data_IF_435043083808
#
_entry.id   IF_435043083808
#
_cell.length_a   1.000
_cell.length_b   1.000
_cell.length_c   1.000
_cell.angle_alpha   90.00
_cell.angle_beta   90.00
_cell.angle_gamma   90.00
#
_symmetry.space_group_name_H-M   'P 1'
#
loop_
_entity.id
_entity.type
_entity.pdbx_description
1 polymer ?
#
# COMPACT_ATOMS: atom_id res chain seq x y z
N UNK A 1 12.47 11.01 -8.26
CA UNK A 1 13.63 11.52 -7.38
C UNK A 1 14.44 11.82 -8.34
N UNK A 2 14.59 13.62 -8.86
CA UNK A 2 15.10 14.10 -9.83
C UNK A 2 16.80 14.10 -8.71
N UNK A 3 17.56 13.53 -9.89
CA UNK A 3 19.10 13.60 -9.38
C UNK A 3 20.23 14.63 -8.53
N UNK A 4 19.74 15.25 -7.71
CA UNK A 4 20.11 16.97 -6.95
C UNK A 4 20.62 16.19 -6.02
N UNK A 5 20.83 15.50 -5.02
CA UNK A 5 22.08 14.76 -4.43
C UNK A 5 22.87 14.32 -4.67
N UNK A 6 24.39 14.88 -5.04
CA UNK A 6 25.34 13.41 -5.42
C UNK A 6 25.70 12.68 -4.01
N UNK A 7 24.49 11.84 -3.54
CA UNK A 7 24.71 10.73 -2.51
C UNK A 7 26.37 10.06 -2.74
N UNK A 8 26.40 9.60 -3.98
CA UNK A 8 27.75 8.79 -4.65
C UNK A 8 29.12 9.78 -4.18
N UNK A 9 29.08 10.86 -3.84
CA UNK A 9 30.42 11.56 -3.65
C UNK A 9 30.29 11.76 -1.94
N UNK A 10 29.75 11.24 -0.97
CA UNK A 10 29.68 11.03 0.64
C UNK A 10 29.79 10.18 0.55
N UNK A 11 29.65 8.74 0.53
CA UNK A 11 29.57 7.37 0.05
C UNK A 11 30.92 7.27 0.67
N UNK A 12 31.26 6.19 0.91
CA UNK A 12 32.95 5.52 0.73
C UNK A 12 32.66 4.11 -0.10
N UNK A 13 33.68 3.56 -1.69
CA UNK A 13 33.73 2.53 -2.25
C UNK A 13 35.07 2.85 -2.92
N UNK A 14 35.49 1.68 -3.24
CA UNK A 14 36.71 1.58 -3.93
C UNK A 14 35.98 2.26 -5.82
N UNK A 15 35.08 1.72 -5.95
CA UNK A 15 34.62 2.27 -7.80
C UNK A 15 33.29 2.97 -7.83
N UNK A 16 33.38 3.30 -9.30
CA UNK A 16 32.05 4.49 -9.08
C UNK A 16 31.02 3.85 -9.36
N UNK A 17 31.03 2.30 -9.82
CA UNK A 17 29.45 1.54 -9.58
C UNK A 17 29.20 1.04 -8.15
N UNK A 18 30.07 0.93 -7.50
CA UNK A 18 29.86 0.77 -6.00
C UNK A 18 29.49 1.77 -5.48
N UNK A 19 30.45 3.03 -5.56
CA UNK A 19 29.43 4.24 -4.67
C UNK A 19 28.11 4.64 -5.41
N UNK A 20 27.29 4.37 -6.63
CA UNK A 20 26.71 4.45 -7.08
C UNK A 20 25.46 3.51 -6.22
N UNK A 21 25.66 2.46 -6.23
CA UNK A 21 25.01 1.08 -5.77
C UNK A 21 24.81 1.69 -4.30
N UNK A 22 26.04 1.77 -3.35
CA UNK A 22 25.63 2.25 -2.15
C UNK A 22 24.67 3.59 -1.62
N UNK A 23 24.91 4.57 -2.73
CA UNK A 23 24.19 6.04 -2.84
C UNK A 23 22.77 5.61 -3.17
N UNK A 24 22.40 4.27 -3.87
CA UNK A 24 21.22 4.41 -4.56
C UNK A 24 20.15 3.38 -3.15
N UNK A 25 20.93 2.64 -2.54
CA UNK A 25 20.80 1.97 -1.51
C UNK A 25 20.22 3.31 -0.27
N UNK A 26 20.97 3.83 0.18
CA UNK A 26 21.10 4.71 1.26
C UNK A 26 19.90 5.73 0.57
N UNK A 27 19.17 5.93 -0.46
CA UNK A 27 18.47 6.91 -0.65
C UNK A 27 17.22 6.31 -0.44
N UNK A 28 17.47 4.92 -0.95
CA UNK A 28 15.77 3.86 -0.46
C UNK A 28 15.83 4.04 1.31
N UNK A 29 17.19 3.95 1.84
CA UNK A 29 16.44 3.55 3.44
C UNK A 29 16.83 4.93 4.11
N UNK A 30 17.01 6.56 3.63
CA UNK A 30 16.66 7.61 4.32
C UNK A 30 15.01 7.67 3.94
N UNK A 31 14.87 7.55 2.88
CA UNK A 31 13.05 7.66 2.13
C UNK A 31 12.34 6.62 2.96
N UNK A 32 12.63 5.31 3.38
CA UNK A 32 12.24 4.30 4.35
C UNK A 32 11.86 5.07 6.28
N UNK A 33 13.03 5.75 6.48
CA UNK A 33 13.22 6.16 7.65
C UNK A 33 12.56 7.16 7.70
N UNK A 34 12.73 8.30 6.94
CA UNK A 34 11.73 9.32 6.79
C UNK A 34 10.27 8.96 7.04
N UNK A 35 9.73 8.35 6.23
CA UNK A 35 8.48 7.34 6.07
C UNK A 35 8.13 7.03 7.53
N UNK A 36 8.76 5.62 7.73
CA UNK A 36 8.54 5.32 9.30
C UNK A 36 8.75 6.52 10.98
N UNK A 37 9.79 7.14 10.51
CA UNK A 37 9.64 8.48 11.68
C UNK A 37 8.73 9.37 11.58
N UNK A 38 7.77 9.61 10.42
CA UNK A 38 6.15 10.48 10.11
C UNK A 38 4.97 9.43 10.46
N UNK A 39 4.95 8.22 9.95
CA UNK A 39 4.02 7.52 10.21
C UNK A 39 3.91 7.28 11.82
N UNK A 40 5.05 7.09 12.76
CA UNK A 40 5.10 6.90 13.79
C UNK A 40 4.53 8.41 15.24
N UNK A 41 5.42 9.45 14.36
CA UNK A 41 5.06 10.21 14.90
C UNK A 41 3.62 11.28 14.65
N UNK A 42 3.01 10.49 13.24
CA UNK A 42 1.26 10.61 13.12
C UNK A 42 0.63 10.11 13.85
N UNK A 43 0.95 8.49 14.23
CA UNK A 43 0.05 7.66 15.20
C UNK A 43 0.46 8.56 16.67
N UNK A 44 1.33 8.91 16.91
CA UNK A 44 1.87 9.16 18.01
C UNK A 44 1.15 10.40 19.05
N UNK A 45 0.64 11.17 17.65
CA UNK A 45 0.36 12.60 17.81
C UNK A 45 -1.03 13.07 17.79
N UNK A 46 -1.86 11.66 17.15
CA UNK A 46 -3.04 11.36 16.77
C UNK A 46 -3.58 12.44 15.21
N UNK A 47 -2.30 12.72 15.12
CA UNK A 47 -2.53 13.29 12.98
C UNK A 47 -2.31 15.00 13.46
N UNK A 48 -2.27 14.94 14.78
CA UNK A 48 -2.16 17.23 14.84
C UNK A 48 -0.51 17.30 14.47
N UNK A 49 -1.02 18.13 12.90
CA UNK A 49 -0.26 18.85 12.15
C UNK A 49 1.10 20.05 12.72
N UNK A 50 0.64 20.45 13.79
CA UNK A 50 1.40 21.38 14.72
C UNK A 50 2.60 21.19 15.08
N UNK A 51 2.36 19.64 16.01
CA UNK A 51 2.77 18.98 17.60
C UNK A 51 3.65 18.27 16.12
N UNK A 52 3.27 17.36 15.47
CA UNK A 52 4.05 16.54 14.44
C UNK A 52 5.38 17.43 13.63
N UNK A 53 5.00 18.18 13.01
CA UNK A 53 6.01 19.17 12.68
C UNK A 53 7.18 20.28 13.96
N UNK A 54 6.60 20.21 14.41
CA UNK A 54 8.03 20.12 15.75
C UNK A 54 8.48 19.15 16.87
N UNK A 55 7.71 18.29 16.51
CA UNK A 55 9.02 17.22 16.85
C UNK A 55 9.68 16.37 15.82
N UNK A 56 9.30 16.30 14.94
CA UNK A 56 10.00 15.81 13.41
C UNK A 56 11.05 16.95 12.99
N UNK A 57 11.26 18.39 13.36
CA UNK A 57 12.48 19.48 13.19
C UNK A 57 13.15 18.67 13.69
N UNK A 58 13.62 18.18 15.23
CA UNK A 58 14.48 17.91 16.12
C UNK A 58 14.66 16.72 15.13
N UNK A 59 13.98 15.74 14.54
CA UNK A 59 14.28 14.01 13.92
C UNK A 59 15.25 14.49 13.26
N UNK A 60 15.19 15.56 11.88
CA UNK A 60 15.69 15.56 11.17
C UNK A 60 17.22 15.42 11.24
N UNK A 61 17.96 15.92 12.60
CA UNK A 61 18.97 16.41 12.73
C UNK A 61 19.51 15.01 13.64
N UNK A 62 18.70 14.05 14.45
CA UNK A 62 19.06 12.75 15.06
C UNK A 62 19.08 11.94 13.85
N UNK A 63 18.18 11.37 12.43
CA UNK A 63 18.69 11.06 11.47
C UNK A 63 19.76 11.40 11.20
N UNK A 64 20.54 12.62 10.56
CA UNK A 64 21.37 13.26 10.30
C UNK A 64 22.76 12.47 11.01
N UNK A 65 22.62 12.61 12.74
CA UNK A 65 23.98 11.97 12.75
C UNK A 65 23.96 10.53 13.39
N UNK A 66 22.65 9.92 13.44
CA UNK A 66 22.47 8.90 13.57
C UNK A 66 23.38 8.15 12.20
N UNK A 67 23.27 8.46 10.79
CA UNK A 67 23.67 7.60 10.10
C UNK A 67 25.60 8.20 9.74
N UNK A 68 26.21 9.20 11.08
CA UNK A 68 27.38 9.81 11.12
C UNK A 68 27.92 8.70 11.98
N UNK A 69 27.11 7.90 13.02
CA UNK A 69 27.42 6.83 13.84
C UNK A 69 26.97 7.43 15.39
N UNK A 70 26.68 8.64 15.82
CA UNK A 70 25.95 9.10 17.07
C UNK A 70 24.71 8.73 16.88
N UNK A 71 24.31 8.34 18.12
CA UNK A 71 23.05 7.52 18.11
C UNK A 71 22.31 8.53 19.65
N UNK A 72 22.87 9.69 20.29
CA UNK A 72 22.53 9.99 21.62
C UNK A 72 20.80 10.89 21.37
N UNK A 73 21.07 12.12 20.12
CA UNK A 73 19.99 12.44 19.78
C UNK A 73 18.71 11.47 19.44
N UNK A 74 18.88 10.34 19.01
CA UNK A 74 17.87 9.06 18.81
C UNK A 74 17.32 8.51 19.82
N UNK A 75 17.86 8.70 21.12
CA UNK A 75 16.48 8.26 22.12
C UNK A 75 15.66 9.36 22.52
N UNK A 76 16.35 10.67 22.17
CA UNK A 76 15.44 11.65 22.37
C UNK A 76 14.16 11.96 21.55
N UNK A 77 14.67 12.07 20.28
CA UNK A 77 13.65 12.86 18.97
C UNK A 77 13.61 11.60 17.91
N UNK A 78 14.21 10.58 17.62
CA UNK A 78 13.93 9.76 16.85
C UNK A 78 12.49 8.79 17.75
N UNK A 79 11.16 8.79 16.74
CA UNK A 79 10.13 7.65 17.22
C UNK A 79 10.74 6.42 16.59
N UNK A 80 11.18 5.69 15.78
CA UNK A 80 11.71 4.03 15.02
C UNK A 80 12.96 3.74 15.73
N UNK A 81 14.03 4.84 15.78
CA UNK A 81 15.31 4.55 16.62
C UNK A 81 15.32 4.42 17.87
N UNK A 82 15.93 3.36 18.56
CA UNK A 82 15.93 3.48 19.86
C UNK A 82 16.91 3.93 20.33
N UNK A 83 18.29 4.41 19.39
CA UNK A 83 20.01 4.98 20.03
C UNK A 83 20.60 4.13 20.36
N UNK A 84 20.27 2.89 20.62
CA UNK A 84 21.39 1.70 20.91
C UNK A 84 22.74 1.19 19.87
N UNK A 85 23.80 1.33 20.20
CA UNK A 85 24.82 1.22 19.22
C UNK A 85 24.83 -0.17 18.53
N UNK A 86 23.78 -1.17 19.62
CA UNK A 86 24.49 -2.86 18.74
C UNK A 86 22.86 -2.69 18.33
N UNK A 87 21.60 -1.60 18.42
CA UNK A 87 20.19 -1.83 18.13
C UNK A 87 19.77 -0.46 17.75
N UNK A 88 20.64 0.07 16.50
CA UNK A 88 19.78 1.55 15.58
C UNK A 88 19.64 0.65 14.88
N UNK A 89 18.97 2.19 13.54
CA UNK A 89 18.48 1.89 12.60
C UNK A 89 19.29 1.38 11.57
N UNK A 90 20.60 1.57 11.30
CA UNK A 90 21.39 1.27 9.87
C UNK A 90 21.74 -0.09 10.39
N UNK A 91 21.93 -0.82 11.24
CA UNK A 91 22.33 -2.09 11.96
C UNK A 91 20.89 -2.89 11.58
N UNK A 92 19.79 -2.46 11.42
CA UNK A 92 18.58 -2.66 10.97
C UNK A 92 17.94 -2.65 9.73
N UNK A 93 18.81 -1.74 8.96
CA UNK A 93 18.29 -1.85 7.41
C UNK A 93 18.68 -2.96 6.48
N UNK A 94 17.59 -2.87 5.85
CA UNK A 94 17.53 -4.10 4.56
C UNK A 94 18.72 -3.57 3.52
N UNK A 95 18.81 -2.30 4.06
CA UNK A 95 19.30 -1.75 2.38
C UNK A 95 20.75 -1.61 2.62
N UNK A 96 20.94 -1.33 3.80
CA UNK A 96 22.96 -1.19 4.33
C UNK A 96 23.11 -2.43 4.74
N UNK A 97 24.62 -2.52 4.14
CA UNK A 97 25.19 -3.49 4.97
C UNK A 97 25.38 -3.65 6.19
N UNK A 98 24.90 -3.35 6.93
CA UNK A 98 25.00 -2.80 8.56
C UNK A 98 26.26 -2.48 9.36
N UNK A 99 27.49 -3.32 8.90
CA UNK A 99 28.40 -3.54 10.38
C UNK A 99 29.88 -2.43 9.30
N UNK A 100 29.60 -2.30 7.67
CA UNK A 100 30.88 -1.84 6.76
C UNK A 100 30.10 -0.84 6.25
N UNK A 101 28.99 -0.25 6.69
CA UNK A 101 28.48 1.35 6.20
C UNK A 101 29.02 2.50 6.61
N UNK A 102 29.60 3.34 6.06
CA UNK A 102 30.75 4.14 6.41
C UNK A 102 30.42 5.94 5.26
N UNK A 103 29.96 6.47 5.95
CA UNK A 103 30.00 7.78 5.25
C UNK A 103 31.37 8.48 5.28
N UNK A 104 31.97 9.29 4.23
CA UNK A 104 32.42 10.46 4.66
C UNK A 104 32.63 11.25 5.96
N UNK A 105 33.44 11.64 6.54
CA UNK A 105 33.21 12.76 7.55
C UNK A 105 33.78 14.07 6.64
N UNK A 106 32.76 14.45 7.23
CA UNK A 106 32.92 16.29 6.61
C UNK A 106 31.37 16.95 6.80
N UNK A 107 31.18 18.32 6.54
CA UNK A 107 30.51 19.26 6.66
C UNK A 107 29.47 18.97 5.11
N UNK A 108 29.50 18.79 4.14
CA UNK A 108 29.86 18.49 3.00
C UNK A 108 28.72 17.26 3.11
N UNK A 109 29.07 16.01 3.87
CA UNK A 109 28.75 15.09 4.01
C UNK A 109 27.46 15.18 4.67
N UNK A 110 26.80 16.03 5.87
CA UNK A 110 25.80 16.70 6.53
C UNK A 110 25.11 17.44 5.65
N UNK A 111 25.60 18.57 5.04
CA UNK A 111 25.04 19.21 4.19
C UNK A 111 23.95 18.37 3.20
N UNK A 112 24.64 17.38 2.63
CA UNK A 112 23.80 16.27 1.34
C UNK A 112 23.07 15.50 2.31
N UNK A 113 23.01 15.08 3.17
CA UNK A 113 22.41 14.08 4.24
C UNK A 113 21.51 15.09 4.24
N UNK A 114 21.23 16.15 4.95
CA UNK A 114 20.33 16.95 5.56
C UNK A 114 19.05 17.35 4.08
N UNK A 115 19.83 17.91 3.42
CA UNK A 115 19.02 18.06 2.02
C UNK A 115 18.22 16.79 1.88
N UNK A 116 18.44 15.64 1.88
CA UNK A 116 17.94 14.45 1.43
C UNK A 116 16.91 14.46 2.31
N UNK A 117 17.35 14.88 3.90
CA UNK A 117 16.24 14.46 5.00
C UNK A 117 15.10 15.45 4.60
N UNK A 118 15.38 16.92 4.28
CA UNK A 118 14.51 17.59 4.43
C UNK A 118 13.26 17.66 3.29
N UNK A 119 13.96 16.74 2.22
CA UNK A 119 12.97 16.75 0.94
C UNK A 119 11.90 16.17 1.36
N UNK A 120 12.10 14.98 2.44
CA UNK A 120 10.65 14.44 3.40
C UNK A 120 10.03 14.69 4.44
N UNK A 121 10.97 15.61 5.39
CA UNK A 121 10.41 16.17 6.31
C UNK A 121 10.47 17.51 6.95
N UNK A 122 11.02 18.51 5.50
CA UNK A 122 10.68 20.22 5.62
C UNK A 122 9.70 20.23 6.14
N UNK A 123 9.84 21.31 6.68
CA UNK A 123 8.10 21.95 7.18
C UNK A 123 7.13 21.86 6.04
N UNK A 124 7.84 22.46 4.57
CA UNK A 124 6.85 22.13 3.57
C UNK A 124 6.33 20.67 3.26
N UNK A 125 7.27 20.57 3.26
CA UNK A 125 6.68 18.51 2.74
C UNK A 125 5.99 17.96 3.84
N UNK A 126 5.98 18.25 4.78
CA UNK A 126 5.31 17.84 6.08
C UNK A 126 4.09 18.37 6.12
N UNK A 127 3.83 19.61 5.35
CA UNK A 127 2.38 20.45 5.25
C UNK A 127 1.69 19.57 4.30
N UNK A 128 2.01 18.95 3.51
CA UNK A 128 1.83 18.50 1.97
C UNK A 128 1.20 17.20 2.12
N UNK A 129 2.15 16.35 3.28
CA UNK A 129 2.25 14.92 3.84
C UNK A 129 1.23 14.88 4.96
N UNK A 130 0.67 16.15 5.52
CA UNK A 130 -0.36 16.02 6.78
C UNK A 130 -1.11 15.17 7.09
N UNK A 131 -2.13 14.94 5.96
CA UNK A 131 -3.12 13.74 6.13
C UNK A 131 -2.68 12.14 5.88
N UNK A 132 -1.46 12.00 5.59
CA UNK A 132 -0.64 10.47 5.82
C UNK A 132 -1.79 10.20 4.58
N UNK A 133 -2.04 10.98 3.73
CA UNK A 133 -2.28 10.52 2.12
C UNK A 133 -0.95 9.43 1.05
N UNK A 134 -1.54 8.61 0.99
CA UNK A 134 -0.54 7.50 -0.04
C UNK A 134 -1.21 7.72 -0.97
N UNK A 135 -0.70 7.05 -2.44
CA UNK A 135 -1.21 6.32 -3.72
C UNK A 135 -2.40 5.80 -3.10
N UNK A 136 -2.53 4.33 -2.59
CA UNK A 136 -3.24 3.76 -2.32
C UNK A 136 -4.20 4.00 -1.57
N UNK A 137 -4.28 4.93 -0.39
CA UNK A 137 -5.63 5.79 0.28
C UNK A 137 -6.63 6.17 -1.23
N UNK A 138 -5.69 7.36 -1.71
CA UNK A 138 -6.06 7.90 -2.64
C UNK A 138 -6.73 6.90 -3.95
N UNK A 139 -6.05 5.70 -4.54
CA UNK A 139 -7.04 4.95 -5.19
C UNK A 139 -8.07 4.25 -4.73
N UNK A 140 -8.02 3.89 -3.06
CA UNK A 140 -9.29 3.11 -2.72
C UNK A 140 -10.24 4.63 -2.60
N UNK A 141 -9.80 5.64 -2.28
CA UNK A 141 -10.94 6.57 -2.45
C UNK A 141 -11.52 6.74 -3.25
N UNK A 142 -10.71 6.40 -4.26
CA UNK A 142 -11.07 7.08 -6.01
C UNK A 142 -12.42 5.99 -6.55
N UNK A 143 -11.98 4.53 -6.10
CA UNK A 143 -12.58 3.55 -6.49
C UNK A 143 -13.80 3.03 -5.82
N UNK A 144 -13.86 3.53 -4.36
CA UNK A 144 -14.97 4.02 -3.80
C UNK A 144 -16.05 4.50 -4.21
N UNK A 145 -15.19 6.08 -4.78
CA UNK A 145 -15.84 7.13 -5.23
C UNK A 145 -16.62 6.59 -6.86
N UNK A 146 -15.60 5.85 -7.80
CA UNK A 146 -16.43 5.41 -8.54
C UNK A 146 -17.44 4.68 -9.14
N UNK A 147 -17.28 3.36 -7.74
CA UNK A 147 -18.73 2.62 -7.38
C UNK A 147 -19.95 3.46 -7.02
N UNK A 148 -19.56 4.45 -5.99
CA UNK A 148 -20.72 5.17 -5.62
C UNK A 148 -21.30 6.04 -6.63
N UNK A 149 -20.05 6.50 -7.64
CA UNK A 149 -20.87 7.47 -9.01
C UNK A 149 -20.20 6.71 -10.49
N UNK A 150 -20.98 5.81 -11.03
CA UNK A 150 -20.46 5.69 -12.10
C UNK A 150 -20.22 6.76 -13.04
N UNK A 151 -19.61 6.51 -13.88
CA UNK A 151 -19.15 7.44 -15.20
C UNK A 151 -20.41 7.45 -16.26
N UNK A 152 -21.56 6.69 -16.08
CA UNK A 152 -22.37 6.37 -17.45
C UNK A 152 -23.88 6.65 -16.54
N UNK A 153 -23.69 7.44 -14.98
CA UNK A 153 -24.78 7.98 -15.05
C UNK A 153 -24.56 8.87 -14.35
N UNK A 154 -25.73 10.20 -14.28
CA UNK A 154 -26.09 11.12 -13.39
C UNK A 154 -26.60 11.13 -12.52
N UNK A 155 -26.21 12.03 -11.29
CA UNK A 155 -27.10 12.28 -10.20
C UNK A 155 -27.29 13.37 -10.17
N UNK A 156 -28.31 14.01 -10.15
CA UNK A 156 -28.42 15.53 -10.48
C UNK A 156 -28.89 15.83 -8.92
N UNK A 157 -30.04 15.43 -8.44
CA UNK A 157 -30.63 15.12 -6.98
C UNK A 157 -29.51 14.84 -5.78
N UNK A 158 -29.12 13.89 -6.37
CA UNK A 158 -28.08 13.09 -4.98
C UNK A 158 -26.57 12.92 -4.76
N UNK A 159 -25.91 13.29 -6.20
CA UNK A 159 -24.77 13.19 -6.57
C UNK A 159 -24.02 13.73 -4.74
N UNK A 160 -24.21 14.76 -4.10
CA UNK A 160 -23.04 14.95 -3.43
C UNK A 160 -23.57 13.74 -1.76
N UNK A 161 -24.74 13.66 -1.62
CA UNK A 161 -24.97 12.42 -0.74
C UNK A 161 -24.61 11.64 -0.73
N UNK A 162 -24.37 11.48 -2.21
CA UNK A 162 -23.76 9.57 -2.46
C UNK A 162 -22.17 9.87 -2.18
N UNK A 163 -21.47 10.88 -2.42
CA UNK A 163 -20.32 11.31 -2.62
C UNK A 163 -19.85 11.29 -1.02
N UNK A 164 -20.43 11.86 -0.08
CA UNK A 164 -20.21 12.39 1.37
C UNK A 164 -20.59 10.72 1.77
N UNK A 165 -21.94 9.88 1.56
CA UNK A 165 -21.73 8.33 1.82
C UNK A 165 -20.64 7.84 1.76
N UNK A 166 -20.26 7.64 0.58
CA UNK A 166 -18.82 6.83 0.22
C UNK A 166 -17.61 7.51 1.41
N UNK A 167 -16.98 8.62 0.91
CA UNK A 167 -16.56 9.04 2.20
C UNK A 167 -16.29 8.49 3.47
N UNK A 168 -17.61 9.04 4.25
CA UNK A 168 -17.95 8.59 5.40
C UNK A 168 -17.85 6.59 5.68
N UNK A 169 -18.54 6.27 4.51
CA UNK A 169 -17.93 4.56 4.69
C UNK A 169 -16.53 4.17 4.35
N UNK A 170 -16.05 4.76 3.96
CA UNK A 170 -14.38 4.29 4.13
C UNK A 170 -13.48 5.01 5.12
N UNK A 171 -14.31 6.08 5.83
CA UNK A 171 -13.74 6.67 7.08
C UNK A 171 -13.90 5.81 8.24
N UNK A 172 -15.32 5.05 8.29
CA UNK A 172 -15.71 4.48 9.69
C UNK A 172 -15.75 2.94 9.38
N UNK A 173 -15.58 2.81 8.21
CA UNK A 173 -16.35 1.35 7.68
C UNK A 173 -17.88 0.54 7.16
N UNK A 174 -17.87 -0.01 5.95
CA UNK A 174 -19.14 0.26 5.23
C UNK A 174 -20.28 -0.13 6.28
N UNK A 175 -20.26 -0.94 7.13
CA UNK A 175 -21.52 -1.90 8.38
C UNK A 175 -21.62 -0.73 9.10
N UNK A 176 -20.34 -0.03 9.90
CA UNK A 176 -20.59 0.88 11.29
C UNK A 176 -20.73 2.42 10.35
N UNK A 177 -20.87 2.67 8.88
CA UNK A 177 -21.43 3.49 8.65
C UNK A 177 -22.42 3.61 8.81
N UNK A 178 -23.30 2.43 7.86
CA UNK A 178 -24.79 2.22 7.96
C UNK A 178 -25.10 2.29 9.32
N UNK A 179 -24.92 1.77 9.93
CA UNK A 179 -25.06 1.31 12.03
C UNK A 179 -25.60 3.28 12.31
N UNK A 180 -24.47 3.81 11.89
CA UNK A 180 -24.50 5.10 12.54
C UNK A 180 -25.84 6.14 11.85
N UNK A 181 -25.47 6.05 10.56
CA UNK A 181 -26.39 6.89 9.92
C UNK A 181 -27.73 6.52 10.63
N UNK A 182 -28.13 5.18 10.08
CA UNK A 182 -29.04 4.56 10.39
C UNK A 182 -29.85 5.48 12.20
N UNK A 183 -28.87 4.71 13.13
CA UNK A 183 -29.11 5.50 14.84
C UNK A 183 -28.99 7.11 14.39
N UNK A 184 -28.46 8.09 13.46
CA UNK A 184 -28.65 9.43 13.52
C UNK A 184 -29.92 10.22 13.11
N UNK A 185 -30.60 9.34 11.66
CA UNK A 185 -31.50 9.76 11.37
C UNK A 185 -33.02 9.00 12.36
N UNK A 186 -32.30 8.84 13.24
CA UNK A 186 -33.44 8.17 14.17
C UNK A 186 -34.58 6.70 13.86
N UNK A 187 -33.87 5.93 12.62
CA UNK A 187 -33.94 4.96 12.21
C UNK A 187 -32.68 3.73 12.85
N UNK A 188 -32.94 3.82 14.23
CA UNK A 188 -31.92 3.11 14.27
C UNK A 188 -32.10 1.48 14.67
N UNK A 189 -31.12 0.50 13.87
CA UNK A 189 -31.43 -0.79 13.88
C UNK A 189 -31.58 -1.49 15.11
N UNK A 190 -32.51 -2.11 15.19
CA UNK A 190 -32.26 -2.81 16.41
C UNK A 190 -31.25 -4.21 16.63
N UNK A 191 -30.31 -3.97 18.14
CA UNK A 191 -29.36 -4.89 18.09
C UNK A 191 -30.21 -6.22 18.61
N UNK A 192 -29.70 -7.19 17.96
CA UNK A 192 -30.16 -9.04 17.56
C UNK A 192 -30.51 -9.07 16.47
N UNK A 193 -31.64 -7.87 16.11
CA UNK A 193 -32.03 -8.75 15.13
C UNK A 193 -31.31 -9.17 13.64
N UNK A 194 -32.22 -9.57 12.56
CA UNK A 194 -31.46 -10.24 11.21
C UNK A 194 -30.25 -9.27 10.72
N UNK A 195 -31.08 -8.12 10.67
CA UNK A 195 -29.88 -6.71 9.79
C UNK A 195 -28.52 -6.50 10.44
N UNK A 196 -29.00 -6.70 12.11
CA UNK A 196 -27.67 -6.40 12.84
C UNK A 196 -26.82 -7.65 12.97
N UNK A 197 -27.26 -8.89 12.73
CA UNK A 197 -26.38 -10.16 13.49
C UNK A 197 -25.50 -10.19 11.52
N UNK A 198 -26.06 -9.91 10.79
CA UNK A 198 -25.79 -9.51 9.02
C UNK A 198 -24.50 -8.78 9.02
N UNK A 199 -24.92 -7.41 9.70
CA UNK A 199 -23.62 -6.62 9.69
C UNK A 199 -22.28 -6.87 10.41
N UNK A 200 -22.66 -7.58 11.95
CA UNK A 200 -21.83 -7.81 12.47
C UNK A 200 -20.57 -9.14 12.06
N UNK A 201 -21.54 -9.94 11.26
CA UNK A 201 -21.00 -11.28 10.61
C UNK A 201 -20.25 -10.54 9.40
N UNK A 202 -20.62 -9.72 8.56
CA UNK A 202 -19.61 -9.32 7.81
C UNK A 202 -18.16 -8.70 8.29
N UNK A 203 -18.47 -7.44 9.23
CA UNK A 203 -17.53 -6.68 10.07
C UNK A 203 -16.13 -7.76 10.50
N UNK A 204 -16.74 -8.76 11.61
CA UNK A 204 -15.76 -9.86 12.24
C UNK A 204 -15.39 -10.56 10.64
N UNK A 205 -16.15 -11.10 9.88
CA UNK A 205 -15.19 -11.56 8.32
C UNK A 205 -14.26 -10.92 8.05
N UNK A 206 -14.91 -9.55 7.87
CA UNK A 206 -13.31 -9.09 7.22
C UNK A 206 -12.55 -8.35 8.19
N UNK A 207 -12.47 -8.14 9.34
CA UNK A 207 -11.40 -8.08 10.81
C UNK A 207 -10.76 -9.65 10.81
N UNK A 208 -11.13 -10.77 10.97
CA UNK A 208 -10.65 -11.94 10.71
C UNK A 208 -9.42 -11.92 9.05
N UNK A 209 -10.17 -11.44 7.98
CA UNK A 209 -9.67 -11.54 6.84
C UNK A 209 -8.14 -10.72 7.06
N UNK A 210 -8.14 -9.21 7.71
CA UNK A 210 -7.23 -8.60 7.88
C UNK A 210 -6.27 -8.66 8.32
N UNK A 211 -6.35 -9.55 9.83
CA UNK A 211 -5.83 -10.30 10.63
C UNK A 211 -4.58 -11.40 10.09
N UNK A 212 -5.46 -12.53 8.83
CA UNK A 212 -4.93 -13.34 8.23
C UNK A 212 -4.05 -12.65 7.13
N UNK A 213 -4.48 -11.58 6.71
CA UNK A 213 -3.37 -11.09 5.47
C UNK A 213 -2.40 -10.33 5.64
N UNK A 214 -2.36 -10.13 7.27
CA UNK A 214 -1.25 -9.24 8.38
C UNK A 214 0.08 -10.22 8.81
N UNK A 215 -0.97 -11.65 9.04
CA UNK A 215 0.35 -12.36 8.90
C UNK A 215 1.82 -12.89 8.36
N UNK A 216 2.41 -13.10 9.24
CA UNK A 216 3.70 -13.50 8.60
C UNK A 216 3.78 -14.80 7.56
N UNK A 217 2.99 -15.82 7.89
CA UNK A 217 2.80 -16.66 7.17
C UNK A 217 2.30 -16.57 5.80
N UNK A 218 1.17 -15.46 5.86
CA UNK A 218 0.43 -15.23 4.57
C UNK A 218 1.11 -14.24 3.30
N UNK A 219 2.14 -13.22 4.21
CA UNK A 219 3.05 -12.61 3.90
C UNK A 219 4.22 -13.24 2.69
N UNK A 220 5.32 -14.43 3.41
CA UNK A 220 5.63 -14.97 3.17
C UNK A 220 5.02 -16.01 1.99
N UNK A 221 3.83 -16.75 1.93
CA UNK A 221 3.08 -17.63 0.73
C UNK A 221 2.91 -16.64 0.04
N UNK A 222 2.70 -14.89 -0.13
CA UNK A 222 2.58 -14.53 -1.35
C UNK A 222 3.42 -14.61 -2.11
N UNK A 223 4.39 -13.99 -1.56
CA UNK A 223 5.83 -13.68 -1.78
C UNK A 223 6.27 -14.65 -2.46
N UNK A 224 6.36 -16.07 -2.02
CA UNK A 224 6.45 -17.05 -3.00
C UNK A 224 5.48 -17.52 -4.20
N UNK A 225 4.35 -17.57 -3.93
CA UNK A 225 3.46 -17.45 -4.87
C UNK A 225 4.21 -16.21 -6.00
N UNK A 226 3.78 -15.11 -5.64
CA UNK A 226 4.57 -14.46 -7.06
C UNK A 226 5.95 -14.38 -7.60
N UNK A 227 6.74 -15.23 -7.23
CA UNK A 227 8.04 -15.66 -7.91
C UNK A 227 7.31 -16.22 -8.23
N UNK A 228 6.53 -17.49 -8.09
CA UNK A 228 6.19 -18.61 -8.94
C UNK A 228 5.61 -18.23 -10.70
N UNK A 229 5.00 -17.18 -10.14
CA UNK A 229 4.14 -16.47 -11.35
C UNK A 229 4.81 -15.95 -12.14
N UNK A 230 6.27 -15.20 -11.65
CA UNK A 230 7.09 -14.41 -12.25
C UNK A 230 7.64 -15.20 -13.23
N UNK A 231 8.18 -16.06 -12.09
CA UNK A 231 9.24 -17.49 -13.64
C UNK A 231 8.80 -17.77 -14.22
N UNK A 232 7.00 -18.24 -14.38
CA UNK A 232 6.38 -19.05 -15.08
C UNK A 232 6.44 -17.80 -16.65
N UNK A 233 5.66 -16.59 -16.38
CA UNK A 233 5.80 -15.41 -16.83
C UNK A 233 7.57 -14.98 -17.92
N UNK A 234 8.29 -15.14 -17.11
CA UNK A 234 9.42 -15.55 -17.32
C UNK A 234 10.00 -16.18 -18.90
N UNK A 235 9.28 -17.56 -18.18
CA UNK A 235 9.46 -19.12 -19.14
C UNK A 235 8.49 -18.53 -20.31
N UNK A 236 7.54 -18.29 -20.06
CA UNK A 236 6.51 -18.13 -21.47
C UNK A 236 7.22 -16.88 -22.01
N UNK A 237 7.85 -15.81 -21.71
CA UNK A 237 8.32 -15.06 -22.09
C UNK A 237 9.96 -15.42 -23.34
N UNK A 238 10.40 -16.52 -22.68
CA UNK A 238 11.63 -17.08 -23.48
C UNK A 238 10.99 -17.98 -24.61
N UNK A 239 9.99 -18.73 -24.29
CA UNK A 239 9.47 -19.25 -25.45
C UNK A 239 8.41 -18.61 -26.62
N UNK A 240 7.97 -17.01 -26.07
CA UNK A 240 7.59 -16.80 -27.04
C UNK A 240 8.32 -15.45 -27.79
N UNK A 241 9.80 -15.21 -26.86
CA UNK A 241 10.91 -13.92 -27.68
C UNK A 241 11.85 -14.97 -28.13
N UNK A 242 11.45 -15.04 -29.27
CA UNK A 242 12.73 -14.90 -30.72
C UNK A 242 12.94 -16.47 -31.22
N UNK A 243 12.70 -16.75 -31.92
CA UNK A 243 13.10 -17.59 -32.71
C UNK A 243 13.39 -16.74 -34.60
N UNK A 244 14.98 -16.30 -34.59
CA UNK A 244 15.16 -15.54 -35.93
C UNK A 244 14.79 -16.50 -36.90
N UNK A 245 14.26 -15.85 -38.41
CA UNK A 245 14.23 -16.79 -39.24
C UNK A 245 13.26 -17.66 -39.76
N UNK A 246 12.01 -17.84 -38.58
CA UNK A 246 10.93 -18.47 -38.76
C UNK A 246 9.54 -17.90 -38.83
N UNK A 247 9.79 -17.70 -40.08
CA UNK A 247 8.35 -17.70 -41.00
C UNK A 247 7.32 -18.24 -40.31
N UNK A 248 6.05 -16.99 -39.72
CA UNK A 248 4.93 -17.19 -39.25
C UNK A 248 3.83 -18.14 -40.18
N UNK A 249 4.14 -19.68 -39.87
CA UNK A 249 2.89 -20.16 -40.80
C UNK A 249 1.38 -19.99 -39.90
N UNK A 250 1.26 -19.54 -40.72
CA UNK A 250 -0.56 -18.96 -41.04
C UNK A 250 -1.30 -20.43 -39.87
N UNK A 251 -2.32 -19.83 -38.98
CA UNK A 251 -3.24 -20.47 -38.78
C UNK A 251 -3.86 -21.87 -38.93
N UNK A 252 -3.62 -22.33 -40.03
CA UNK A 252 -4.35 -23.53 -40.22
C UNK A 252 -3.90 -25.17 -39.82
N UNK A 253 -2.52 -24.73 -39.71
CA UNK A 253 -1.75 -26.18 -39.28
C UNK A 253 -1.20 -26.00 -37.03
N UNK A 254 -1.97 -24.99 -36.76
CA UNK A 254 -2.18 -25.44 -34.97
C UNK A 254 -3.63 -25.80 -34.96
N UNK A 255 -4.56 -26.17 -35.44
CA UNK A 255 -6.28 -26.50 -35.02
C UNK A 255 -5.90 -27.96 -34.62
N UNK A 256 -4.65 -29.01 -34.45
CA UNK A 256 -4.82 -30.34 -34.05
C UNK A 256 -3.76 -30.42 -33.45
N UNK A 257 -3.12 -29.43 -32.39
CA UNK A 257 -2.75 -29.72 -31.00
C UNK A 257 -2.87 -28.83 -30.10
N UNK A 258 -4.12 -28.25 -30.09
CA UNK A 258 -5.02 -27.18 -29.30
C UNK A 258 -5.99 -27.85 -28.13
N UNK A 259 -6.54 -29.23 -28.62
CA UNK A 259 -7.77 -30.10 -27.74
C UNK A 259 -7.01 -30.57 -26.39
N UNK A 260 -5.68 -31.13 -26.33
CA UNK A 260 -5.09 -31.83 -25.32
C UNK A 260 -4.67 -30.77 -24.13
N UNK A 261 -4.24 -29.73 -24.61
CA UNK A 261 -3.47 -28.89 -23.25
C UNK A 261 -4.75 -27.56 -22.54
N UNK A 262 -5.74 -28.04 -22.44
CA UNK A 262 -6.75 -26.98 -22.18
C UNK A 262 -7.29 -27.59 -20.88
N UNK A 263 -7.00 -28.63 -20.62
CA UNK A 263 -7.26 -29.13 -18.92
C UNK A 263 -6.59 -28.85 -17.61
N UNK A 264 -5.81 -28.66 -18.04
CA UNK A 264 -4.44 -28.41 -16.56
C UNK A 264 -4.12 -26.84 -16.34
N UNK A 265 -5.01 -25.92 -17.31
CA UNK A 265 -4.53 -24.47 -17.41
C UNK A 265 -5.26 -24.05 -15.85
N UNK A 266 -4.06 -23.15 -15.14
CA UNK A 266 -5.09 -22.52 -13.55
C UNK A 266 -6.27 -21.79 -13.78
N UNK A 267 -6.32 -21.31 -14.88
CA UNK A 267 -7.60 -19.98 -15.82
C UNK A 267 -8.40 -20.63 -16.81
N UNK A 268 -8.60 -22.12 -16.64
CA UNK A 268 -9.79 -22.64 -17.13
C UNK A 268 -10.86 -22.50 -16.19
N UNK A 269 -11.60 -21.87 -16.59
CA UNK A 269 -12.92 -21.11 -16.15
C UNK A 269 -14.08 -22.02 -16.33
N UNK A 270 -14.36 -22.91 -15.77
CA UNK A 270 -15.48 -23.36 -16.01
C UNK A 270 -16.89 -22.59 -16.18
N UNK A 271 -16.75 -22.23 -17.23
CA UNK A 271 -18.38 -21.42 -17.44
C UNK A 271 -19.75 -21.74 -16.98
N UNK A 272 -19.89 -23.05 -17.28
CA UNK A 272 -21.10 -23.37 -16.17
C UNK A 272 -21.03 -22.95 -14.72
N UNK A 273 -20.04 -22.57 -14.26
CA UNK A 273 -19.39 -22.19 -12.49
C UNK A 273 -20.28 -20.54 -12.16
N UNK A 274 -19.97 -20.23 -12.80
CA UNK A 274 -20.10 -18.19 -13.32
C UNK A 274 -21.91 -17.72 -13.33
N UNK A 275 -22.38 -18.65 -13.45
CA UNK A 275 -24.19 -18.55 -13.71
C UNK A 275 -24.81 -18.69 -12.50
N UNK A 276 -24.30 -19.52 -11.74
CA UNK A 276 -24.55 -20.18 -9.90
C UNK A 276 -24.85 -19.38 -9.32
N UNK A 277 -24.22 -18.04 -9.26
CA UNK A 277 -24.26 -17.19 -8.02
C UNK A 277 -25.38 -15.59 -8.05
N UNK A 278 -26.34 -15.69 -9.12
CA UNK A 278 -27.40 -14.91 -9.62
C UNK A 278 -28.93 -15.36 -8.64
N UNK A 279 -28.61 -16.07 -7.99
CA UNK A 279 -30.23 -16.68 -7.62
C UNK A 279 -30.02 -16.14 -6.11
N UNK A 280 -29.75 -14.58 -5.80
CA UNK A 280 -30.76 -14.02 -4.69
C UNK A 280 -31.38 -13.01 -4.93
N UNK A 281 -32.09 -12.84 -5.61
CA UNK A 281 -33.04 -12.09 -6.11
C UNK A 281 -34.08 -13.12 -6.94
N UNK A 282 -34.92 -13.42 -5.64
CA UNK A 282 -36.39 -14.25 -6.47
C UNK A 282 -37.19 -12.61 -6.21
N UNK A 283 -37.87 -12.43 -6.92
CA UNK A 283 -38.85 -11.23 -6.79
C UNK A 283 -40.32 -12.09 -6.42
N UNK A 284 -40.97 -11.37 -5.15
CA UNK A 284 -42.31 -11.58 -5.19
C UNK A 284 -42.97 -11.87 -6.09
N UNK A 285 -43.63 -12.45 -6.42
CA UNK A 285 -44.50 -13.03 -7.42
C UNK A 285 -45.55 -12.06 -7.08
N UNK A 286 -46.42 -11.01 -7.88
CA UNK A 286 -47.86 -10.31 -7.96
C UNK A 286 -48.90 -11.20 -7.54
N UNK A 287 -49.33 -11.35 -6.00
CA UNK A 287 -50.55 -11.22 -5.62
C UNK A 287 -51.39 -10.83 -6.57
N UNK A 288 -52.44 -12.25 -7.26
CA UNK A 288 -53.81 -12.59 -7.97
C UNK A 288 -54.93 -11.90 -6.65
N UNK A 289 -55.30 -10.35 -7.30
CA UNK A 289 -56.33 -9.88 -6.56
C UNK A 289 -57.64 -11.55 -6.57
N UNK A 290 -58.68 -11.89 -5.54
CA UNK A 290 -59.06 -12.70 -5.03
C UNK A 290 -60.07 -11.80 -4.45
N UNK A 291 -61.20 -11.12 -5.28
CA UNK A 291 -62.50 -10.72 -4.64
C UNK A 291 -62.85 -11.69 -3.75
N UNK A 292 -63.26 -11.07 -2.51
CA UNK A 292 -64.55 -11.48 -1.44
C UNK A 292 -64.76 -10.75 -0.28
#
# INVERSE_FOLDING_TARGET
>A
MKRSCNLSEIVVGRTKVERSKVAANLAIDIACRCQSEFNEAYNTCAGDANVIKKKLSYTCDAIMQCYQGNHEKCRKFSFVCKGHVKNNWVLKSDYLSGENFKLKNGEETSEALRKCIHYRLSPVSLSRTIFNANTQKVESFNRSLRRSLPRNVTFSRNFTGRAHAAAYALNNGECDAIVNLCSELGSAIPKGGLVHNQLEQIVKHNKTRKILKNSLKYKCTRSRNRNKIFKMYEKQQEETTYKKNLLIQTSSQQKHNVRNLSRDHPYAIDVAASVRDHSYFKDPKPGTSRMG
#
